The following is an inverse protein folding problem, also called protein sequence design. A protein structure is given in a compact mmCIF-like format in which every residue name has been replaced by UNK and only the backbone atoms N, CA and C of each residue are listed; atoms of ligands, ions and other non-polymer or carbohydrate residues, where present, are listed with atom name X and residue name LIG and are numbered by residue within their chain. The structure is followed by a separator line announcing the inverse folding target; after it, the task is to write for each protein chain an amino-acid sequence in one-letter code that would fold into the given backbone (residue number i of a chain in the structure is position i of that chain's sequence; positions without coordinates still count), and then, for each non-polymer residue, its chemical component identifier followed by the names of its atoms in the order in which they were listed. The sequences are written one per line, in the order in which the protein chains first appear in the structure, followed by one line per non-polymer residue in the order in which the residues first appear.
data_IF_368711003172
#
_entry.id   IF_368711003172
#
_cell.length_a   1.000
_cell.length_b   1.000
_cell.length_c   1.000
_cell.angle_alpha   90.00
_cell.angle_beta   90.00
_cell.angle_gamma   90.00
#
_symmetry.space_group_name_H-M   'P 1'
#
loop_
_entity.id
_entity.type
_entity.pdbx_description
1 polymer ?
#
# COMPACT_ATOMS: atom_id res chain seq x y z
N UNK A 1 -20.31 3.87 -3.31
CA UNK A 1 -19.35 4.80 -4.06
C UNK A 1 -17.96 4.05 -3.68
N UNK A 2 -16.90 3.64 -4.88
CA UNK A 2 -15.33 2.44 -4.63
C UNK A 2 -14.83 4.48 -3.96
N UNK A 3 -14.67 5.30 -3.01
CA UNK A 3 -13.88 5.77 -2.22
C UNK A 3 -12.83 5.21 -1.78
N UNK A 4 -11.87 4.27 -3.34
CA UNK A 4 -10.55 4.08 -2.14
C UNK A 4 -9.65 4.97 -1.62
N UNK A 5 -9.88 5.16 -0.44
CA UNK A 5 -8.23 5.61 0.23
C UNK A 5 -6.66 5.52 -0.02
N UNK A 6 -6.96 4.03 -1.00
CA UNK A 6 -5.59 3.95 -1.46
C UNK A 6 -5.60 4.09 -2.61
N UNK A 7 -4.34 5.34 -2.95
CA UNK A 7 -4.01 5.60 -4.67
C UNK A 7 -2.99 4.79 -5.37
N UNK A 8 -2.34 3.82 -4.46
CA UNK A 8 -1.37 3.21 -5.19
C UNK A 8 -0.98 2.09 -3.80
N UNK A 9 -0.68 0.74 -4.43
CA UNK A 9 0.08 0.31 -3.68
C UNK A 9 1.12 -0.89 -4.24
N UNK A 10 2.07 -1.44 -3.54
CA UNK A 10 3.04 -2.45 -3.97
C UNK A 10 3.36 -3.35 -2.84
N UNK A 11 3.25 -4.68 -3.56
CA UNK A 11 3.63 -6.14 -2.82
C UNK A 11 5.34 -6.04 -3.20
N UNK A 12 5.54 -6.80 -1.74
CA UNK A 12 7.10 -7.46 -1.76
C UNK A 12 7.11 -8.85 -1.61
N UNK A 13 6.93 -9.57 -1.95
CA UNK A 13 6.81 -11.29 -2.04
C UNK A 13 8.06 -11.82 -1.16
N UNK A 14 9.34 -11.52 -1.21
CA UNK A 14 10.45 -11.66 -0.84
C UNK A 14 10.56 -11.12 0.87
N UNK A 15 9.77 -9.75 0.72
CA UNK A 15 10.06 -9.37 2.60
C UNK A 15 8.66 -9.51 2.99
N UNK A 16 7.78 -10.07 2.32
CA UNK A 16 6.29 -10.17 2.76
C UNK A 16 5.78 -8.43 2.95
N UNK A 17 6.15 -7.93 2.51
CA UNK A 17 5.95 -6.59 3.02
C UNK A 17 4.81 -5.57 1.71
N UNK A 18 3.98 -5.20 2.49
CA UNK A 18 2.47 -4.57 1.38
C UNK A 18 3.04 -3.31 1.51
N UNK A 19 3.44 -2.35 0.89
CA UNK A 19 3.18 -0.82 0.91
C UNK A 19 2.16 -0.10 0.28
N UNK A 20 1.51 0.45 1.12
CA UNK A 20 0.21 1.25 0.96
C UNK A 20 0.49 2.81 0.97
N UNK A 21 0.17 2.96 -0.61
CA UNK A 21 0.22 4.80 -0.58
C UNK A 21 -1.28 5.28 -0.47
N UNK A 22 -1.69 6.07 -0.02
CA UNK A 22 -2.84 6.69 0.96
C UNK A 22 -2.99 7.88 -0.29
N UNK A 23 -4.37 8.11 -0.32
CA UNK A 23 -4.85 9.57 -1.18
C UNK A 23 -4.04 10.58 -0.53
N UNK A 24 -4.26 10.49 0.90
CA UNK A 24 -3.31 11.63 1.46
C UNK A 24 -2.04 12.03 1.13
N UNK A 25 -1.32 11.21 0.33
CA UNK A 25 0.02 11.51 -0.23
C UNK A 25 0.68 10.16 1.03
N UNK A 26 0.42 9.97 2.27
CA UNK A 26 0.96 9.35 3.03
C UNK A 26 1.06 7.92 2.66
N UNK A 27 2.16 7.25 3.40
CA UNK A 27 3.10 6.11 2.78
C UNK A 27 3.13 4.92 3.69
N UNK A 28 2.56 3.72 3.61
CA UNK A 28 2.77 2.82 4.97
C UNK A 28 2.99 1.84 4.42
N UNK A 29 4.22 1.21 5.24
CA UNK A 29 4.74 -0.56 4.83
C UNK A 29 3.81 -1.29 5.77
N UNK A 30 3.01 -2.72 5.30
CA UNK A 30 2.17 -3.19 6.40
C UNK A 30 3.56 -4.98 6.17
N UNK A 31 3.84 -4.68 7.23
CA UNK A 31 4.83 -6.33 7.32
C UNK A 31 4.05 -7.57 7.71
N UNK A 32 4.57 -8.68 7.35
CA UNK A 32 4.20 -10.26 7.54
C UNK A 32 2.66 -10.32 6.90
N UNK A 33 2.72 -9.39 5.59
CA UNK A 33 1.24 -9.97 4.77
C UNK A 33 1.68 -10.84 3.93
N UNK A 34 1.00 -11.95 3.67
CA UNK A 34 0.73 -13.10 3.08
C UNK A 34 0.43 -12.39 1.69
N UNK A 35 0.70 -13.40 0.60
CA UNK A 35 1.00 -13.14 -0.75
C UNK A 35 -0.91 -13.41 -0.98
N UNK A 36 -1.54 -13.99 -0.59
CA UNK A 36 -2.87 -14.19 -0.26
C UNK A 36 -3.97 -12.85 -0.07
N UNK A 37 -3.48 -12.47 1.29
CA UNK A 37 -3.78 -11.01 1.20
C UNK A 37 -3.44 -10.24 0.05
N UNK A 38 -2.39 -9.88 -0.12
CA UNK A 38 -1.98 -8.58 -0.80
C UNK A 38 -2.71 -9.31 -2.91
N UNK A 39 -2.85 -10.49 -2.91
CA UNK A 39 -3.55 -10.31 -4.07
C UNK A 39 -4.77 -10.50 -4.15
N UNK A 40 -5.72 -11.07 -2.90
CA UNK A 40 -7.60 -10.72 -2.44
C UNK A 40 -7.33 -8.85 -2.74
N UNK A 41 -6.51 -8.27 -2.09
CA UNK A 41 -6.53 -6.59 -2.23
C UNK A 41 -6.50 -6.53 -3.88
N UNK A 42 -5.45 -7.06 -4.30
CA UNK A 42 -5.49 -6.65 -6.20
C UNK A 42 -6.85 -7.35 -6.52
N UNK A 43 -7.40 -8.28 -6.69
CA UNK A 43 -8.42 -8.74 -7.00
C UNK A 43 -10.18 -7.76 -6.52
N UNK A 44 -9.98 -7.00 -5.09
CA UNK A 44 -10.99 -6.55 -5.06
C UNK A 44 -11.02 -5.55 -5.27
N UNK A 45 -12.80 -4.95 -5.83
CA UNK A 45 -13.71 -4.11 -6.37
C UNK A 45 -13.21 -2.95 -5.27
N UNK A 46 -13.85 -3.16 -3.91
CA UNK A 46 -13.38 -2.23 -2.96
C UNK A 46 -12.12 -2.33 -2.51
N UNK A 47 -10.94 -2.04 -2.82
CA UNK A 47 -10.08 -2.08 -2.19
C UNK A 47 -9.74 -1.03 -0.39
N UNK A 48 -10.07 0.27 -0.48
CA UNK A 48 -10.37 0.28 1.00
C UNK A 48 -11.06 -0.27 2.06
N UNK A 49 -11.92 -0.87 1.61
CA UNK A 49 -12.84 -1.96 2.70
C UNK A 49 -12.55 -3.18 2.55
N UNK A 50 -11.60 -3.83 1.73
CA UNK A 50 -11.07 -5.09 1.69
C UNK A 50 -9.49 -4.94 2.75
N UNK A 51 -8.84 -3.93 3.04
CA UNK A 51 -7.77 -3.14 3.37
C UNK A 51 -7.96 -2.89 5.03
N UNK A 52 -9.54 -2.07 4.81
CA UNK A 52 -10.22 -1.81 6.97
C UNK A 52 -10.56 -3.38 7.21
N UNK A 53 -10.99 -4.08 6.68
CA UNK A 53 -11.22 -5.72 7.34
C UNK A 53 -10.15 -6.20 7.65
N UNK A 54 -9.41 -6.61 6.26
CA UNK A 54 -8.12 -7.53 6.23
C UNK A 54 -7.07 -7.15 6.74
N UNK A 55 -6.31 -5.89 6.39
CA UNK A 55 -5.27 -5.45 6.63
C UNK A 55 -4.91 -4.62 8.12
N UNK A 56 -6.02 -3.81 8.40
CA UNK A 56 -5.58 -2.36 9.14
C UNK A 56 -5.65 -2.96 10.85
N UNK A 57 -6.12 -4.01 10.76
CA UNK A 57 -6.28 -4.10 12.72
C UNK A 57 -5.34 -5.48 12.30
N UNK A 58 -4.35 -6.28 11.61
CA UNK A 58 -4.17 -7.27 11.47
C UNK A 58 -2.81 -8.25 11.53
N UNK A 59 -1.98 -6.33 10.49
CA UNK A 59 -0.86 -6.43 10.00
C UNK A 59 -0.06 -4.96 11.06
N UNK A 60 1.12 -4.78 11.02
CA UNK A 60 2.12 -4.21 12.04
C UNK A 60 2.29 -3.07 10.49
N UNK A 61 2.19 -1.45 10.82
CA UNK A 61 2.20 -0.92 9.94
C UNK A 61 3.48 0.70 10.01
N UNK A 62 4.29 0.27 9.61
CA UNK A 62 5.32 1.16 9.53
C UNK A 62 5.14 2.35 8.53
N UNK A 63 5.27 3.85 9.18
CA UNK A 63 5.24 4.73 7.96
C UNK A 63 6.70 4.89 7.20
N UNK A 64 6.65 4.65 6.05
CA UNK A 64 7.49 5.36 5.09
C UNK A 64 7.74 6.19 4.61
N UNK A 65 8.84 6.84 5.16
CA UNK A 65 9.39 8.09 4.71
C UNK A 65 9.54 8.37 3.03
N UNK A 66 8.62 7.98 2.08
CA UNK A 66 8.71 8.49 0.96
C UNK A 66 9.69 9.61 0.93
N UNK A 67 10.71 9.57 1.09
CA UNK A 67 12.00 10.85 0.24
C UNK A 67 11.31 11.33 -0.89
N UNK A 68 11.27 12.50 -0.83
CA UNK A 68 10.61 13.44 -1.66
C UNK A 68 11.96 12.87 -2.80
N UNK A 69 12.26 12.53 -3.33
CA UNK A 69 13.63 12.53 -4.88
C UNK A 69 12.72 12.72 -5.70
N UNK A 70 12.93 14.33 -5.73
CA UNK A 70 12.87 14.82 -7.02
C UNK A 70 14.17 15.02 -7.87
N UNK A 71 14.18 13.72 -8.59
CA UNK A 71 15.61 13.40 -9.26
C UNK A 71 14.89 12.82 -10.19
N UNK A 72 14.25 12.94 -11.12
CA UNK A 72 14.04 12.26 -12.65
C UNK A 72 13.27 13.49 -13.26
N UNK A 73 13.54 14.11 -14.06
CA UNK A 73 14.81 14.96 -14.92
C UNK A 73 14.75 16.08 -15.48
N UNK A 74 15.21 16.77 -16.14
CA UNK A 74 15.30 17.74 -17.29
C UNK A 74 16.75 18.02 -17.29
N UNK A 75 17.39 17.33 -18.21
CA UNK A 75 18.47 17.58 -18.79
C UNK A 75 17.63 18.31 -20.57
N UNK A 76 18.33 19.67 -19.76
CA UNK A 76 18.70 20.75 -21.24
C UNK A 76 18.70 21.60 -21.01
#
# INVERSE_FOLDING_TARGET
MPSSVIKAFAYDEAAKVLTVTFVSGRVYAYRGVPADVAQGLRLAFAKGEYFNATIRDRYDAAPVEVGTDRRQGSLF
#
